data_IF_353969568550
#
_entry.id   IF_353969568550
#
_cell.length_a   1.000
_cell.length_b   1.000
_cell.length_c   1.000
_cell.angle_alpha   90.00
_cell.angle_beta   90.00
_cell.angle_gamma   90.00
#
_symmetry.space_group_name_H-M   'P 1'
#
loop_
_entity.id
_entity.type
_entity.pdbx_description
1 polymer ?
#
# COMPACT_ATOMS: atom_id res chain seq x y z
N UNK A 1 -15.81 -25.83 29.70
CA UNK A 1 -17.01 -24.98 29.63
C UNK A 1 -16.04 -23.57 30.33
N UNK A 2 -15.74 -23.00 29.16
CA UNK A 2 -15.62 -21.56 29.59
C UNK A 2 -15.18 -20.91 27.91
N UNK A 3 -16.42 -19.97 27.99
CA UNK A 3 -16.68 -19.06 26.33
C UNK A 3 -15.99 -18.30 26.05
N UNK A 4 -14.57 -17.85 24.78
CA UNK A 4 -13.82 -17.45 24.58
C UNK A 4 -14.03 -17.15 22.95
N UNK A 5 -15.24 -15.79 23.08
CA UNK A 5 -15.64 -14.79 22.26
C UNK A 5 -14.50 -14.37 21.70
N UNK A 6 -14.41 -15.10 20.68
CA UNK A 6 -13.75 -14.51 19.20
C UNK A 6 -15.19 -13.44 18.79
N UNK A 7 -13.96 -12.03 19.06
CA UNK A 7 -15.36 -11.23 18.14
C UNK A 7 -15.83 -11.31 16.90
N UNK A 8 -17.24 -11.77 16.21
CA UNK A 8 -17.56 -11.59 14.99
C UNK A 8 -17.72 -10.00 14.59
N UNK A 9 -16.67 -9.76 14.24
CA UNK A 9 -16.45 -8.35 13.76
C UNK A 9 -17.41 -7.84 12.24
N UNK A 10 -18.60 -7.66 12.88
CA UNK A 10 -19.62 -7.01 12.11
C UNK A 10 -19.15 -6.94 10.81
N UNK A 11 -19.47 -7.35 9.83
CA UNK A 11 -18.74 -7.09 8.53
C UNK A 11 -19.74 -6.72 7.51
N UNK A 12 -19.85 -5.24 7.53
CA UNK A 12 -20.42 -4.18 6.49
C UNK A 12 -19.96 -4.69 5.22
N UNK A 13 -20.91 -5.56 4.43
CA UNK A 13 -20.31 -5.83 2.91
C UNK A 13 -19.70 -4.87 2.29
N UNK A 14 -18.92 -4.93 1.90
CA UNK A 14 -17.60 -3.93 0.84
C UNK A 14 -18.10 -4.39 -0.49
N UNK A 15 -18.68 -3.14 -0.84
CA UNK A 15 -18.70 -2.86 -2.51
C UNK A 15 -17.64 -2.40 -3.12
N UNK A 16 -16.58 -2.72 -4.16
CA UNK A 16 -15.62 -2.28 -5.06
C UNK A 16 -16.39 -1.78 -6.13
N UNK A 17 -16.27 -0.55 -6.99
CA UNK A 17 -16.64 0.08 -7.88
C UNK A 17 -15.52 0.53 -8.81
N UNK A 18 -15.67 0.17 -10.14
CA UNK A 18 -14.34 0.79 -11.23
C UNK A 18 -15.09 1.90 -11.54
N UNK A 19 -14.24 3.28 -11.95
CA UNK A 19 -14.30 4.26 -12.92
C UNK A 19 -13.26 4.54 -13.25
N UNK A 20 -13.59 4.57 -14.85
CA UNK A 20 -12.29 4.91 -15.91
C UNK A 20 -12.67 6.38 -15.92
N UNK A 21 -11.44 6.83 -15.71
CA UNK A 21 -10.96 8.43 -16.40
C UNK A 21 -9.69 8.61 -16.99
N UNK A 22 -10.21 9.43 -17.89
CA UNK A 22 -9.11 9.99 -18.74
C UNK A 22 -8.26 10.45 -18.24
N UNK A 23 -6.37 9.90 -18.13
CA UNK A 23 -5.41 10.68 -17.09
C UNK A 23 -5.00 11.63 -17.52
N UNK A 24 -5.19 11.93 -19.17
CA UNK A 24 -4.27 12.76 -20.29
C UNK A 24 -5.54 14.01 -20.49
N UNK A 25 -5.31 15.24 -20.57
CA UNK A 25 -5.97 16.21 -21.00
C UNK A 25 -7.00 16.16 -19.68
N UNK A 26 -7.06 16.12 -18.81
CA UNK A 26 -7.96 17.06 -17.66
C UNK A 26 -8.38 17.92 -17.73
N UNK A 27 -9.02 18.61 -17.70
CA UNK A 27 -9.25 20.06 -17.97
C UNK A 27 -8.65 20.44 -16.18
N UNK A 28 -8.15 21.88 -16.18
CA UNK A 28 -7.68 22.32 -14.13
C UNK A 28 -8.76 22.19 -13.56
N UNK A 29 -10.17 22.13 -13.74
CA UNK A 29 -11.13 22.32 -13.28
C UNK A 29 -11.72 21.17 -12.58
N UNK A 30 -11.09 19.83 -12.81
CA UNK A 30 -11.76 18.52 -12.34
C UNK A 30 -10.18 18.23 -11.67
N UNK A 31 -10.65 18.21 -10.13
CA UNK A 31 -9.61 17.93 -9.15
C UNK A 31 -9.82 16.27 -8.94
N UNK A 32 -9.65 15.61 -9.90
CA UNK A 32 -10.01 13.84 -9.40
C UNK A 32 -8.61 13.88 -8.84
N UNK A 33 -8.70 13.72 -7.22
CA UNK A 33 -8.17 13.37 -6.17
C UNK A 33 -8.63 12.03 -6.28
N UNK A 34 -7.34 11.25 -5.61
CA UNK A 34 -6.91 9.31 -6.08
C UNK A 34 -5.62 9.41 -5.01
N UNK A 35 -6.37 8.25 -4.42
CA UNK A 35 -4.89 7.60 -3.57
C UNK A 35 -4.39 6.33 -4.85
N UNK A 36 -3.22 6.22 -4.66
CA UNK A 36 -2.51 4.68 -5.22
C UNK A 36 -2.33 3.68 -4.14
N UNK A 37 -2.25 2.68 -4.70
CA UNK A 37 -1.58 1.63 -4.06
C UNK A 37 -0.10 1.00 -4.90
N UNK A 38 0.91 0.82 -3.67
CA UNK A 38 2.57 0.43 -3.94
C UNK A 38 2.36 -0.84 -3.12
N UNK A 39 2.48 -2.15 -3.85
CA UNK A 39 2.88 -2.99 -2.45
C UNK A 39 3.62 -4.19 -3.86
N UNK A 40 4.24 -5.26 -2.95
CA UNK A 40 4.78 -6.52 -3.65
C UNK A 40 3.90 -7.43 -4.58
N UNK A 41 3.88 -7.80 -5.49
CA UNK A 41 3.11 -8.73 -5.86
C UNK A 41 3.31 -10.00 -5.62
N UNK A 42 4.28 -10.58 -5.05
CA UNK A 42 4.95 -11.48 -4.19
C UNK A 42 4.49 -13.15 -4.91
N UNK A 43 3.68 -13.88 -4.68
CA UNK A 43 3.65 -14.99 -5.10
C UNK A 43 2.57 -15.21 -6.09
N UNK A 44 3.03 -15.32 -7.20
CA UNK A 44 1.81 -15.41 -8.40
C UNK A 44 1.45 -16.11 -8.37
N UNK A 45 2.02 -17.79 -8.22
CA UNK A 45 1.15 -19.02 -8.37
C UNK A 45 -0.38 -18.84 -8.41
N UNK A 46 -0.74 -18.39 -6.68
CA UNK A 46 -2.43 -18.25 -6.51
C UNK A 46 -2.68 -17.27 -6.62
N UNK A 47 -4.42 -17.14 -6.90
CA UNK A 47 -5.12 -16.02 -7.02
C UNK A 47 -6.30 -16.53 -6.43
N UNK A 48 -6.84 -15.19 -5.98
CA UNK A 48 -8.46 -15.21 -5.33
C UNK A 48 -9.05 -13.95 -6.02
N UNK A 49 -10.29 -14.78 -5.82
CA UNK A 49 -11.48 -13.87 -6.19
C UNK A 49 -11.59 -12.99 -5.67
N UNK A 50 -11.79 -11.78 -6.70
CA UNK A 50 -12.37 -10.17 -6.49
C UNK A 50 -13.48 -9.48 -7.17
N UNK A 51 -14.47 -9.34 -6.46
CA UNK A 51 -15.14 -8.83 -7.60
C UNK A 51 -15.18 -7.05 -7.52
N UNK A 52 -15.69 -6.85 -8.58
CA UNK A 52 -15.75 -5.19 -8.96
C UNK A 52 -16.74 -4.84 -9.92
N UNK A 53 -17.51 -3.89 -9.71
CA UNK A 53 -19.16 -4.03 -10.07
C UNK A 53 -19.30 -4.94 -10.58
N UNK A 54 -19.99 -6.00 -10.15
CA UNK A 54 -20.64 -7.05 -10.12
C UNK A 54 -19.62 -7.90 -10.95
N UNK A 55 -18.47 -7.75 -11.55
CA UNK A 55 -17.24 -9.02 -12.47
C UNK A 55 -16.51 -9.26 -11.15
N UNK A 56 -16.17 -10.85 -12.14
CA UNK A 56 -15.26 -11.63 -10.98
C UNK A 56 -13.85 -11.17 -11.66
N UNK A 57 -13.01 -10.81 -10.70
CA UNK A 57 -11.59 -10.80 -11.49
C UNK A 57 -10.92 -11.52 -10.14
N UNK A 58 -9.62 -11.44 -11.00
CA UNK A 58 -8.32 -13.08 -10.20
C UNK A 58 -7.55 -11.76 -9.69
N UNK A 59 -6.80 -11.98 -8.48
CA UNK A 59 -5.67 -10.99 -7.38
C UNK A 59 -4.70 -11.79 -6.95
N UNK A 60 -3.74 -11.62 -7.19
CA UNK A 60 -2.43 -11.95 -6.12
C UNK A 60 -2.79 -12.32 -5.22
N UNK A 61 -2.34 -12.95 -4.28
CA UNK A 61 -2.32 -12.80 -2.43
C UNK A 61 -1.77 -11.96 -1.84
N UNK A 62 -0.77 -11.11 -2.53
CA UNK A 62 -0.34 -9.85 -1.62
C UNK A 62 -1.54 -8.65 -1.60
N UNK A 63 -2.09 -8.51 -2.63
CA UNK A 63 -3.58 -7.28 -3.35
C UNK A 63 -4.40 -8.21 -2.41
N UNK A 64 -5.22 -9.57 -2.57
CA UNK A 64 -6.27 -10.30 -1.86
C UNK A 64 -5.73 -9.83 -0.03
N UNK A 65 -4.52 -9.94 0.37
CA UNK A 65 -4.41 -9.48 2.02
C UNK A 65 -4.00 -8.09 2.07
N UNK A 66 -3.79 -7.43 0.80
CA UNK A 66 -4.62 -5.92 1.56
C UNK A 66 -5.33 -5.28 1.24
N UNK A 67 -6.55 -6.11 0.70
CA UNK A 67 -7.93 -4.97 0.23
C UNK A 67 -8.93 -5.36 1.53
N UNK A 68 -8.97 -6.12 2.33
CA UNK A 68 -9.76 -5.51 3.89
C UNK A 68 -9.07 -4.08 4.61
N UNK A 69 -7.52 -4.02 4.72
CA UNK A 69 -6.94 -2.87 5.12
C UNK A 69 -7.34 -1.50 4.34
N UNK A 70 -7.34 -1.81 2.74
CA UNK A 70 -7.63 -0.83 2.29
C UNK A 70 -9.51 -0.33 2.00
N UNK A 71 -9.87 -1.10 2.10
CA UNK A 71 -11.30 -1.13 2.52
C UNK A 71 -11.22 0.10 3.65
N UNK A 72 -10.74 -0.54 4.99
CA UNK A 72 -10.79 0.20 6.10
C UNK A 72 -9.97 1.60 6.23
N UNK A 73 -9.19 1.85 5.28
CA UNK A 73 -7.96 3.13 5.26
C UNK A 73 -9.10 4.79 5.77
N UNK A 74 -8.40 5.37 6.33
CA UNK A 74 -9.11 6.89 6.73
C UNK A 74 -9.40 7.41 5.55
N UNK A 75 -8.70 7.42 4.68
CA UNK A 75 -9.03 8.05 3.34
C UNK A 75 -10.53 7.64 2.61
N UNK A 76 -11.16 8.62 1.80
CA UNK A 76 -11.92 8.06 1.00
C UNK A 76 -12.04 8.38 -0.50
N UNK A 77 -10.99 8.66 -0.35
CA UNK A 77 -10.36 9.26 -1.91
C UNK A 77 -10.27 7.77 -2.87
N UNK A 78 -10.82 7.79 -3.99
CA UNK A 78 -10.71 6.48 -4.74
C UNK A 78 -9.26 6.44 -4.81
N UNK A 79 -9.15 4.72 -4.85
CA UNK A 79 -7.77 4.16 -5.20
C UNK A 79 -7.67 3.48 -6.55
N UNK A 80 -5.92 3.90 -6.68
CA UNK A 80 -5.66 3.21 -8.21
C UNK A 80 -4.94 1.76 -7.42
N UNK A 81 -5.11 1.06 -8.30
CA UNK A 81 -4.68 -0.35 -8.03
C UNK A 81 -3.50 -0.92 -9.14
N UNK A 82 -2.78 -1.35 -9.54
CA UNK A 82 -2.74 -1.46 -11.13
C UNK A 82 -2.59 -2.66 -11.56
N UNK A 83 -3.07 -3.26 -10.63
CA UNK A 83 -3.60 -5.11 -11.23
C UNK A 83 -5.30 -4.99 -11.55
N UNK A 84 -5.80 -4.07 -10.97
CA UNK A 84 -7.16 -3.87 -11.05
C UNK A 84 -7.38 -2.82 -12.11
N UNK A 85 -6.74 -1.73 -12.02
CA UNK A 85 -6.95 -0.33 -12.42
C UNK A 85 -6.55 -0.40 -14.30
N UNK A 86 -5.53 -1.44 -14.60
CA UNK A 86 -4.80 -1.72 -16.03
C UNK A 86 -5.45 -2.79 -15.82
N UNK A 87 -5.59 -2.86 -17.82
CA UNK A 87 -6.15 -3.92 -18.45
C UNK A 87 -4.91 -5.01 -18.62
N UNK A 88 -4.79 -5.96 -17.47
CA UNK A 88 -3.71 -6.86 -17.76
C UNK A 88 -4.04 -8.01 -19.39
N UNK A 89 -5.10 -8.04 -19.63
CA UNK A 89 -5.01 -8.83 -20.76
C UNK A 89 -4.82 -8.13 -22.34
N UNK A 90 -4.44 -6.98 -21.78
CA UNK A 90 -3.50 -5.84 -23.56
C UNK A 90 -2.00 -5.56 -22.93
N UNK A 91 -1.63 -6.48 -23.49
CA UNK A 91 0.09 -5.94 -23.56
C UNK A 91 0.21 -4.98 -24.07
N UNK A 92 -0.82 -4.01 -25.25
CA UNK A 92 -0.36 -2.74 -25.86
C UNK A 92 -1.11 -1.57 -25.01
N UNK A 93 -1.59 -1.95 -24.22
CA UNK A 93 -2.29 -1.05 -23.09
C UNK A 93 -1.57 -1.05 -21.67
N UNK A 94 -1.22 -1.71 -21.30
CA UNK A 94 -0.19 -2.31 -20.16
C UNK A 94 1.00 -1.82 -20.37
N UNK A 95 1.09 -1.94 -21.53
CA UNK A 95 2.89 -0.90 -21.75
C UNK A 95 2.67 0.36 -21.56
N UNK A 96 1.37 0.94 -22.03
CA UNK A 96 1.41 2.32 -22.51
C UNK A 96 0.85 2.90 -20.30
N UNK A 97 0.76 2.02 -19.80
CA UNK A 97 0.14 2.12 -18.29
C UNK A 97 1.21 1.92 -17.42
N UNK A 98 2.26 1.06 -18.10
CA UNK A 98 3.44 1.05 -17.01
C UNK A 98 4.20 2.33 -17.42
N UNK A 99 4.77 2.98 -18.43
CA UNK A 99 5.32 4.10 -18.95
C UNK A 99 4.38 5.41 -18.46
N UNK A 100 3.21 5.43 -18.04
CA UNK A 100 2.37 6.17 -17.30
C UNK A 100 2.41 6.13 -15.68
N UNK A 101 3.10 5.43 -15.08
CA UNK A 101 3.09 4.64 -13.54
C UNK A 101 3.55 5.78 -12.65
N UNK A 102 4.91 6.68 -13.18
CA UNK A 102 5.74 7.57 -12.57
C UNK A 102 4.35 8.64 -12.29
N UNK A 103 3.95 9.19 -13.26
CA UNK A 103 2.82 10.50 -13.35
C UNK A 103 1.38 9.94 -12.27
N UNK A 104 0.86 8.74 -12.58
CA UNK A 104 -0.11 8.11 -11.84
C UNK A 104 0.48 8.30 -10.32
N UNK A 105 1.66 7.82 -10.11
CA UNK A 105 2.30 7.61 -8.30
C UNK A 105 2.47 9.21 -8.18
N UNK A 106 3.07 10.00 -9.06
CA UNK A 106 3.32 11.54 -8.74
C UNK A 106 1.79 12.73 -8.58
N UNK A 107 1.13 11.98 -8.66
CA UNK A 107 -0.39 12.44 -8.88
C UNK A 107 -1.02 12.33 -7.74
N UNK A 108 -1.01 11.40 -7.07
CA UNK A 108 -1.64 10.27 -5.89
C UNK A 108 -1.44 11.16 -4.92
N UNK A 109 -2.76 11.64 -4.71
CA UNK A 109 -2.90 12.41 -3.39
C UNK A 109 -2.10 11.70 -1.97
N UNK A 110 -2.27 10.28 -1.86
CA UNK A 110 -1.69 9.60 -1.25
C UNK A 110 -0.89 8.39 -1.93
N UNK A 111 0.50 7.96 -2.05
CA UNK A 111 1.01 6.82 -1.94
C UNK A 111 0.26 5.49 -0.87
N UNK A 112 -0.07 4.79 -0.48
CA UNK A 112 0.23 3.73 0.31
C UNK A 112 0.96 2.77 0.33
N UNK A 113 1.85 2.99 0.75
CA UNK A 113 2.70 1.14 0.58
C UNK A 113 2.63 0.20 2.15
N UNK A 114 1.85 -0.78 0.76
CA UNK A 114 1.56 -1.90 1.88
C UNK A 114 2.59 -2.99 2.34
N UNK A 115 2.96 -2.95 3.21
CA UNK A 115 4.16 -4.04 4.04
C UNK A 115 3.46 -5.15 4.29
N UNK A 116 2.64 -5.74 4.54
CA UNK A 116 1.76 -6.76 4.78
C UNK A 116 0.87 -6.73 6.09
N UNK A 117 0.15 -8.12 6.36
CA UNK A 117 -0.65 -8.50 7.60
C UNK A 117 0.62 -8.05 9.06
N UNK A 118 -0.27 -7.57 9.76
CA UNK A 118 0.87 -7.84 11.15
C UNK A 118 0.92 -9.21 11.49
N UNK A 119 2.90 -9.12 11.64
CA UNK A 119 3.19 -10.16 12.35
C UNK A 119 3.23 -10.37 13.89
N UNK A 120 3.85 -11.47 14.42
CA UNK A 120 4.32 -11.57 15.60
C UNK A 120 5.27 -10.31 15.73
N UNK A 121 5.12 -9.67 16.89
CA UNK A 121 5.81 -8.48 17.49
C UNK A 121 5.90 -7.31 16.21
N UNK A 122 5.04 -7.04 15.21
CA UNK A 122 4.36 -6.08 14.94
C UNK A 122 4.31 -4.73 15.61
N UNK A 123 3.22 -5.05 16.60
CA UNK A 123 2.48 -4.03 17.27
C UNK A 123 3.50 -3.44 17.81
N UNK A 124 4.61 -3.73 18.40
CA UNK A 124 5.39 -3.90 19.59
C UNK A 124 6.43 -2.70 19.24
N UNK A 125 7.16 -3.35 17.70
CA UNK A 125 7.91 -2.06 16.86
C UNK A 125 7.28 -1.38 16.33
N UNK A 126 5.87 -1.04 16.03
CA UNK A 126 5.31 0.24 15.61
C UNK A 126 5.25 1.00 17.21
N UNK A 127 4.71 0.76 17.96
CA UNK A 127 5.17 1.43 19.15
C UNK A 127 6.36 2.11 19.66
N UNK A 128 7.29 1.05 19.37
CA UNK A 128 8.65 1.55 19.78
C UNK A 128 8.95 2.79 19.08
N UNK A 129 8.38 2.70 17.57
CA UNK A 129 9.03 3.61 16.74
C UNK A 129 8.04 5.01 16.73
N UNK A 130 7.05 5.12 17.13
CA UNK A 130 6.05 6.32 17.55
C UNK A 130 6.55 6.79 18.63
N UNK A 131 7.05 5.83 20.15
CA UNK A 131 7.49 6.62 21.01
C UNK A 131 8.85 7.28 21.07
N UNK A 132 9.63 6.90 19.49
CA UNK A 132 11.09 6.94 19.37
C UNK A 132 10.99 8.56 18.37
N UNK A 133 9.83 8.63 17.41
CA UNK A 133 9.06 10.32 17.57
C UNK A 133 9.11 11.15 18.01
N UNK A 134 8.47 10.62 19.33
CA UNK A 134 7.86 11.66 20.49
C UNK A 134 9.30 11.59 21.27
N UNK A 135 10.25 11.02 21.34
CA UNK A 135 11.69 10.98 22.31
C UNK A 135 12.88 10.90 21.76
N UNK A 136 13.84 11.81 21.58
CA UNK A 136 14.98 11.99 21.01
C UNK A 136 16.21 11.49 21.13
N UNK A 137 15.95 9.95 21.84
CA UNK A 137 16.87 8.88 22.53
C UNK A 137 17.27 7.81 21.34
N UNK A 138 18.29 7.58 21.21
CA UNK A 138 18.85 6.44 19.78
C UNK A 138 18.83 5.02 20.99
N UNK A 139 18.24 4.35 20.71
CA UNK A 139 17.93 2.93 21.05
C UNK A 139 18.55 1.99 19.61
N UNK A 140 19.17 1.12 20.07
CA UNK A 140 19.91 0.76 19.32
C UNK A 140 18.53 -0.73 18.51
N UNK A 141 18.00 -0.20 17.21
CA UNK A 141 17.08 -0.73 16.86
C UNK A 141 16.93 -1.86 16.17
N UNK A 142 18.44 -2.91 15.83
CA UNK A 142 19.14 -3.60 14.79
C UNK A 142 19.09 -5.07 14.89
N UNK A 143 17.55 -5.24 16.28
CA UNK A 143 17.06 -6.68 15.87
C UNK A 143 15.44 -6.69 15.91
N UNK A 144 14.85 -5.67 16.03
CA UNK A 144 13.06 -5.94 15.89
C UNK A 144 12.43 -5.31 14.66
N UNK A 145 13.15 -4.11 14.27
CA UNK A 145 13.31 -2.90 13.00
C UNK A 145 13.47 -4.20 11.65
N UNK A 146 14.59 -4.84 11.81
CA UNK A 146 14.80 -6.01 10.81
C UNK A 146 13.82 -6.44 9.72
N UNK A 147 12.50 -6.94 10.49
CA UNK A 147 11.35 -7.41 9.51
C UNK A 147 11.11 -6.16 8.93
N UNK A 148 10.61 -5.09 9.10
CA UNK A 148 10.28 -3.78 8.34
C UNK A 148 11.45 -3.65 7.52
N UNK A 149 12.45 -3.41 7.88
CA UNK A 149 13.74 -3.05 6.78
C UNK A 149 14.03 -4.28 5.70
N UNK A 150 13.77 -5.76 6.04
CA UNK A 150 13.66 -6.46 4.91
C UNK A 150 12.36 -6.84 4.37
N UNK A 151 11.60 -5.86 4.30
CA UNK A 151 10.28 -6.44 3.99
C UNK A 151 10.53 -6.38 1.87
N UNK A 152 10.30 -7.47 1.82
CA UNK A 152 11.06 -7.40 -0.22
C UNK A 152 9.90 -6.02 -0.68
N UNK A 153 9.19 -5.49 -0.78
CA UNK A 153 9.22 -3.98 -0.47
C UNK A 153 10.64 -3.23 -1.02
N UNK A 154 11.13 -3.10 -0.05
CA UNK A 154 12.60 -2.34 -0.07
C UNK A 154 13.54 -2.63 -0.71
N UNK A 155 13.62 -3.96 -1.56
CA UNK A 155 14.54 -4.64 -2.23
C UNK A 155 14.34 -4.49 -4.11
N UNK A 156 13.19 -3.87 -4.04
CA UNK A 156 12.49 -3.29 -5.62
C UNK A 156 13.06 -2.47 -6.39
N UNK A 157 13.87 -1.68 -6.89
CA UNK A 157 14.49 -0.92 -8.03
C UNK A 157 13.37 -0.03 -8.03
N UNK A 158 12.20 -0.07 -8.88
CA UNK A 158 10.92 0.29 -9.52
C UNK A 158 10.23 0.72 -8.16
N UNK A 159 10.28 0.13 -6.78
CA UNK A 159 9.38 1.50 -5.85
C UNK A 159 9.70 2.09 -5.20
N UNK A 160 11.20 2.26 -5.01
CA UNK A 160 11.69 3.42 -4.99
C UNK A 160 11.83 4.56 -5.20
N UNK A 161 11.52 4.76 -6.90
CA UNK A 161 10.85 5.72 -7.98
C UNK A 161 9.46 5.85 -7.29
N UNK A 162 8.58 4.86 -7.09
CA UNK A 162 6.77 4.78 -6.59
C UNK A 162 7.28 6.00 -5.06
N UNK A 163 7.87 5.92 -4.38
CA UNK A 163 7.83 6.18 -2.76
C UNK A 163 8.27 7.31 -3.25
N UNK A 164 9.57 7.74 -3.78
CA UNK A 164 10.32 9.28 -4.22
C UNK A 164 9.32 10.20 -4.49
N UNK A 165 8.72 9.39 -5.57
CA UNK A 165 7.69 10.39 -6.72
C UNK A 165 6.11 11.29 -5.87
N UNK A 166 5.96 10.41 -4.79
CA UNK A 166 5.01 10.31 -3.67
C UNK A 166 5.08 11.54 -2.88
N UNK A 167 3.82 12.36 -3.12
CA UNK A 167 3.89 13.63 -2.48
C UNK A 167 3.54 13.51 -1.26
N UNK A 168 2.77 12.10 -0.52
CA UNK A 168 2.30 11.98 0.95
C UNK A 168 2.51 9.99 0.49
N UNK A 169 3.85 9.15 0.63
CA UNK A 169 3.97 8.14 1.51
C UNK A 169 3.29 7.26 2.44
N UNK A 170 2.37 6.77 2.44
CA UNK A 170 1.89 6.43 4.01
C UNK A 170 2.24 4.94 3.71
N UNK A 171 2.92 4.52 4.99
CA UNK A 171 3.15 2.82 5.46
C UNK A 171 2.18 2.08 5.87
N UNK A 172 1.32 0.81 5.57
CA UNK A 172 0.31 0.37 6.01
C UNK A 172 1.13 -1.13 6.58
N UNK A 173 0.95 -1.47 7.56
CA UNK A 173 0.89 -2.59 8.36
C UNK A 173 0.05 -3.04 9.18
N UNK A 174 -1.10 -4.28 8.35
CA UNK A 174 -2.21 -4.48 8.71
C UNK A 174 -2.87 -3.19 8.68
N UNK A 175 -3.93 -2.63 9.68
CA UNK A 175 -4.52 -1.49 10.38
C UNK A 175 -3.49 -0.58 10.88
N UNK A 176 -2.60 0.08 10.79
CA UNK A 176 -1.74 0.70 11.38
C UNK A 176 -1.15 1.33 10.11
N UNK A 177 -1.50 2.43 10.02
CA UNK A 177 -0.96 3.59 9.24
C UNK A 177 0.53 4.31 9.75
N UNK A 178 1.23 4.40 9.32
CA UNK A 178 2.84 4.71 9.58
C UNK A 178 3.07 6.11 8.87
N UNK A 179 3.78 7.46 9.10
CA UNK A 179 3.84 8.32 7.93
C UNK A 179 5.31 7.99 7.74
N UNK A 180 5.91 8.73 6.58
CA UNK A 180 7.00 8.66 5.87
C UNK A 180 7.77 9.13 7.27
N UNK A 181 7.71 10.29 7.59
CA UNK A 181 8.83 11.02 8.74
C UNK A 181 9.02 9.92 9.61
N UNK A 182 8.65 8.65 10.48
CA UNK A 182 8.69 8.00 10.97
C UNK A 182 9.93 6.69 10.66
N UNK A 183 9.56 6.76 9.07
CA UNK A 183 10.58 5.85 8.40
C UNK A 183 11.26 6.35 7.63
N UNK A 184 11.87 7.94 7.79
CA UNK A 184 13.11 8.48 7.26
C UNK A 184 14.52 7.84 8.05
N UNK A 185 14.24 7.28 9.47
CA UNK A 185 15.34 6.76 10.29
C UNK A 185 16.01 5.48 9.87
N UNK A 186 15.17 5.22 8.39
CA UNK A 186 15.78 3.25 7.82
C UNK A 186 16.42 3.94 6.81
N UNK A 187 15.61 5.14 6.01
CA UNK A 187 16.46 5.52 4.61
C UNK A 187 18.18 5.76 4.84
N UNK A 188 18.85 6.00 5.99
CA UNK A 188 20.14 6.06 6.28
C UNK A 188 20.59 4.43 6.47
N UNK A 189 20.61 3.61 6.79
CA UNK A 189 20.60 2.12 7.19
C UNK A 189 20.90 1.70 5.82
N UNK A 190 20.28 1.84 4.42
CA UNK A 190 19.87 0.90 3.56
C UNK A 190 20.15 1.89 2.10
N UNK A 191 20.72 3.19 2.30
CA UNK A 191 21.73 4.13 1.14
C UNK A 191 20.65 3.64 0.04
N UNK A 192 19.63 4.00 -0.18
CA UNK A 192 18.67 4.19 -1.16
C UNK A 192 18.24 5.77 -1.43
N UNK A 193 18.93 6.16 -1.49
CA UNK A 193 19.40 7.81 -2.37
C UNK A 193 20.11 8.59 -1.88
N UNK A 194 21.17 8.41 -3.24
CA UNK A 194 22.45 9.53 -3.19
C UNK A 194 22.30 9.93 -4.25
#
# INVERSE_FOLDING_TARGET
>A
MADGTTEELNSEEITWTLRVVQFHNLPEKEPFDFDALSYTWGNQKHTFPFICNSQLLQVHHNLHAALPYLARRRSRLPIWIDAICTNQQDEAEKMVQIRQMHQIYRRAHTVWIWLGPPVEGTAAAIQMLLDFTASAKRVDMRKRVYQVANNPWFDRLWVIQEAALARRPQFLIGLHEIEWTVMKCFEHEKGLLT
#
